data_IF_049384350886
#
_entry.id   IF_049384350886
#
_cell.length_a   1.000
_cell.length_b   1.000
_cell.length_c   1.000
_cell.angle_alpha   90.00
_cell.angle_beta   90.00
_cell.angle_gamma   90.00
#
_symmetry.space_group_name_H-M   'P 1'
#
loop_
_entity.id
_entity.type
_entity.pdbx_description
1 polymer ?
#
# COMPACT_ATOMS: atom_id res chain seq x y z
N UNK A 1 11.32 -9.96 15.90
CA UNK A 1 10.77 -11.05 15.86
C UNK A 1 9.80 -11.57 15.42
N UNK A 2 8.97 -11.87 15.56
CA UNK A 2 7.58 -12.22 15.71
C UNK A 2 7.08 -12.62 14.10
N UNK A 3 7.71 -11.87 13.43
CA UNK A 3 7.61 -12.10 11.98
C UNK A 3 8.13 -13.63 11.24
N UNK A 4 9.39 -13.42 11.65
CA UNK A 4 10.55 -14.22 11.27
C UNK A 4 9.42 -16.13 11.78
N UNK A 5 9.26 -16.23 12.81
CA UNK A 5 8.69 -17.03 13.00
C UNK A 5 7.42 -17.40 12.77
N UNK A 6 6.67 -16.81 12.31
CA UNK A 6 5.49 -17.02 11.75
C UNK A 6 5.41 -17.18 10.03
N UNK A 7 6.31 -16.54 9.40
CA UNK A 7 6.49 -17.09 8.08
C UNK A 7 7.08 -17.91 7.25
N UNK A 8 8.08 -18.74 8.59
CA UNK A 8 8.70 -20.03 8.59
C UNK A 8 8.14 -21.18 8.65
N UNK A 9 6.96 -20.86 9.53
CA UNK A 9 6.35 -22.17 10.07
C UNK A 9 5.57 -23.15 8.74
N UNK A 10 5.86 -24.28 9.15
CA UNK A 10 4.73 -25.26 8.18
C UNK A 10 3.57 -25.60 8.13
N UNK A 11 3.27 -24.80 8.61
CA UNK A 11 1.56 -24.52 8.79
C UNK A 11 1.60 -23.82 7.57
N UNK A 12 2.03 -22.58 7.80
CA UNK A 12 2.21 -21.64 6.97
C UNK A 12 1.71 -21.71 5.30
N UNK A 13 3.63 -22.33 5.55
CA UNK A 13 4.12 -22.82 4.02
C UNK A 13 3.27 -23.94 3.17
N UNK A 14 2.30 -24.72 4.45
CA UNK A 14 1.58 -25.99 3.79
C UNK A 14 -0.14 -25.11 3.19
N UNK A 15 -0.57 -23.68 3.62
CA UNK A 15 -1.65 -23.23 3.24
C UNK A 15 -1.12 -22.41 2.16
N UNK A 16 0.00 -21.78 1.97
CA UNK A 16 0.21 -21.34 1.06
C UNK A 16 0.69 -22.37 -0.75
N UNK A 17 1.27 -23.50 -0.19
CA UNK A 17 0.98 -24.44 -1.36
C UNK A 17 -0.58 -24.79 -1.81
N UNK A 18 -1.04 -25.20 -0.80
CA UNK A 18 -2.70 -25.65 -1.12
C UNK A 18 -3.50 -24.21 -1.90
N UNK A 19 -2.90 -23.08 -1.92
CA UNK A 19 -3.12 -21.91 -2.48
C UNK A 19 -2.39 -21.77 -4.39
N UNK A 20 -1.50 -22.72 -4.65
CA UNK A 20 -0.64 -22.60 -5.02
C UNK A 20 0.25 -20.97 -5.65
N UNK A 21 0.44 -20.67 -4.27
CA UNK A 21 1.77 -19.50 -4.23
C UNK A 21 2.92 -20.03 -3.45
N UNK A 22 3.73 -19.69 -4.57
CA UNK A 22 5.51 -20.06 -4.41
C UNK A 22 5.43 -19.19 -3.05
N UNK A 23 5.84 -19.74 -2.22
CA UNK A 23 6.92 -19.14 -0.97
C UNK A 23 8.18 -18.70 -0.84
N UNK A 24 8.25 -17.35 -1.22
CA UNK A 24 10.13 -16.38 -1.40
C UNK A 24 10.30 -16.01 -0.41
N UNK A 25 11.59 -16.10 -0.40
CA UNK A 25 12.13 -14.97 1.20
C UNK A 25 12.94 -14.02 0.53
N UNK A 26 13.38 -13.24 1.41
CA UNK A 26 14.35 -12.44 0.98
C UNK A 26 15.80 -13.32 1.10
N UNK A 27 16.73 -12.66 0.37
CA UNK A 27 18.42 -13.06 0.33
C UNK A 27 18.58 -12.72 1.68
N UNK A 28 19.75 -13.59 2.28
CA UNK A 28 20.62 -13.38 3.48
C UNK A 28 21.41 -11.98 2.81
N UNK A 29 20.82 -11.20 3.85
CA UNK A 29 22.23 -9.95 4.26
C UNK A 29 21.33 -8.76 2.92
N UNK A 30 20.20 -8.83 2.31
CA UNK A 30 19.59 -8.03 1.67
C UNK A 30 18.07 -7.51 1.88
N UNK A 31 18.42 -6.40 2.37
CA UNK A 31 17.40 -5.88 2.92
C UNK A 31 16.56 -5.16 2.32
N UNK A 32 17.27 -4.26 0.86
CA UNK A 32 16.66 -3.38 0.12
C UNK A 32 15.52 -4.52 -0.18
N UNK A 33 15.50 -5.78 -0.71
CA UNK A 33 14.17 -6.42 -1.28
C UNK A 33 13.11 -6.28 -0.69
N UNK A 34 12.77 -5.94 0.92
CA UNK A 34 11.92 -5.63 1.54
C UNK A 34 11.57 -3.87 1.55
N UNK A 35 12.03 -3.34 0.44
CA UNK A 35 12.27 -1.67 0.60
C UNK A 35 10.67 -1.09 0.01
N UNK A 36 10.04 -1.71 -0.75
CA UNK A 36 8.55 -2.33 -1.11
C UNK A 36 7.69 -1.82 0.35
N UNK A 37 7.70 -2.30 1.18
CA UNK A 37 6.83 -2.99 2.05
C UNK A 37 7.45 -1.63 3.35
N UNK A 38 8.54 -1.76 3.53
CA UNK A 38 9.00 -0.91 4.36
C UNK A 38 8.92 0.31 3.95
N UNK A 39 8.92 1.08 2.94
CA UNK A 39 8.42 2.59 2.39
C UNK A 39 6.67 2.37 2.73
N UNK A 40 6.07 1.31 2.82
CA UNK A 40 4.55 1.37 2.72
C UNK A 40 4.49 1.78 4.02
N UNK A 41 4.80 0.97 5.22
CA UNK A 41 4.65 1.28 6.51
C UNK A 41 4.86 2.61 7.06
N UNK A 42 6.10 2.87 6.80
CA UNK A 42 6.88 4.25 6.58
C UNK A 42 5.92 4.79 6.55
N UNK A 43 5.28 5.57 5.61
CA UNK A 43 4.37 6.09 5.26
C UNK A 43 3.77 6.03 5.65
N UNK A 44 2.42 4.84 6.28
CA UNK A 44 1.40 4.78 6.80
C UNK A 44 1.55 5.15 8.20
N UNK A 45 2.89 4.77 8.94
CA UNK A 45 3.28 5.41 10.28
C UNK A 45 3.21 7.21 10.20
N UNK A 46 3.77 7.49 9.22
CA UNK A 46 3.88 8.87 8.79
C UNK A 46 2.62 9.69 8.91
N UNK A 47 1.61 9.18 8.48
CA UNK A 47 -0.01 9.37 8.27
C UNK A 47 -0.55 9.34 10.13
N UNK A 48 -0.18 8.36 10.54
CA UNK A 48 -1.05 7.18 11.82
C UNK A 48 -0.18 8.80 12.85
N UNK A 49 0.95 8.60 13.09
CA UNK A 49 1.55 10.12 13.39
C UNK A 49 1.00 11.20 14.01
N UNK A 50 -0.19 12.36 12.91
CA UNK A 50 -0.61 13.04 12.93
C UNK A 50 -2.02 12.84 13.38
N UNK A 51 -2.77 11.90 13.39
CA UNK A 51 -3.91 11.55 14.09
C UNK A 51 -3.85 11.17 15.17
N UNK A 52 -4.86 11.72 16.59
CA UNK A 52 -5.34 11.10 17.57
C UNK A 52 -6.47 10.53 17.52
N UNK A 53 -6.25 9.23 17.40
CA UNK A 53 -7.28 8.17 16.99
C UNK A 53 -8.85 8.62 18.55
N UNK A 54 -9.80 9.28 18.25
CA UNK A 54 -10.57 8.99 19.25
C UNK A 54 -10.87 7.67 20.17
N UNK A 55 -10.77 6.55 19.63
CA UNK A 55 -10.78 5.31 19.87
C UNK A 55 -10.07 4.08 19.12
N UNK A 56 -9.45 2.88 19.73
CA UNK A 56 -8.98 2.06 18.96
C UNK A 56 -9.59 1.05 17.87
N UNK A 57 -10.92 1.23 18.11
CA UNK A 57 -12.02 0.16 17.29
C UNK A 57 -12.08 0.83 15.76
N UNK A 58 -11.26 2.48 15.61
CA UNK A 58 -11.64 3.15 14.12
C UNK A 58 -10.27 2.13 13.36
N UNK A 59 -9.31 1.17 13.90
CA UNK A 59 -8.73 1.26 13.06
C UNK A 59 -8.20 0.38 11.66
N UNK A 60 -9.49 -0.59 11.27
CA UNK A 60 -9.80 -1.20 10.25
C UNK A 60 -10.08 -0.08 8.89
N UNK A 61 -11.42 1.21 9.23
CA UNK A 61 -11.84 1.89 8.67
C UNK A 61 -10.74 3.14 7.95
N UNK A 62 -9.51 3.15 9.10
CA UNK A 62 -8.72 3.74 8.97
C UNK A 62 -7.61 3.43 7.87
N UNK A 63 -7.28 2.02 8.14
CA UNK A 63 -6.42 1.33 7.26
C UNK A 63 -6.95 1.08 5.57
N UNK A 64 -8.26 1.04 5.87
CA UNK A 64 -9.08 0.91 4.44
C UNK A 64 -9.19 2.22 3.65
N UNK A 65 -9.09 3.60 4.31
CA UNK A 65 -8.91 4.66 3.94
C UNK A 65 -7.70 4.84 3.03
N UNK A 66 -6.67 4.52 4.29
CA UNK A 66 -5.65 4.29 3.77
C UNK A 66 -5.07 3.78 2.27
N UNK A 67 -5.59 2.71 2.28
CA UNK A 67 -5.53 1.66 1.21
C UNK A 67 -5.84 2.39 0.05
N UNK A 68 -7.01 2.88 -0.08
CA UNK A 68 -7.56 3.51 -1.40
C UNK A 68 -6.47 4.46 -1.78
N UNK A 69 -6.49 5.66 -0.10
CA UNK A 69 -5.40 6.96 -1.00
C UNK A 69 -3.98 6.34 -1.64
N UNK A 70 -3.54 5.86 -0.77
CA UNK A 70 -2.16 4.88 -1.68
C UNK A 70 -2.21 4.31 -2.45
N UNK A 71 -3.19 3.72 -2.91
CA UNK A 71 -2.97 2.86 -4.74
C UNK A 71 -3.53 3.58 -5.54
N UNK A 72 -4.72 4.82 -5.33
CA UNK A 72 -5.75 5.53 -5.97
C UNK A 72 -5.50 7.00 -5.63
N UNK A 73 -5.28 8.03 -4.91
CA UNK A 73 -5.28 8.95 -4.99
C UNK A 73 -3.61 9.50 -5.00
N UNK A 74 -2.65 8.68 -4.27
CA UNK A 74 -0.80 9.06 -3.94
C UNK A 74 -0.06 8.76 -5.35
N UNK A 75 0.20 9.27 -5.97
CA UNK A 75 1.64 9.17 -7.21
C UNK A 75 2.21 8.80 -6.62
N UNK A 76 3.28 8.31 -6.86
CA UNK A 76 4.99 7.75 -6.87
C UNK A 76 5.62 7.58 -7.95
N UNK A 77 6.91 8.41 -7.32
CA UNK A 77 8.12 9.11 -7.94
C UNK A 77 8.51 7.43 -9.19
N UNK A 78 9.00 6.53 -8.12
CA UNK A 78 9.18 5.32 -8.72
C UNK A 78 8.23 4.37 -10.32
N UNK A 79 6.69 4.93 -9.91
CA UNK A 79 5.85 4.75 -10.94
C UNK A 79 5.91 5.57 -12.15
N UNK A 80 7.06 6.53 -12.38
CA UNK A 80 6.69 7.83 -13.13
C UNK A 80 5.74 8.83 -13.03
N UNK A 81 5.33 8.92 -11.39
CA UNK A 81 4.43 9.79 -11.08
C UNK A 81 2.42 9.45 -11.40
N UNK A 82 2.70 7.84 -12.14
CA UNK A 82 1.80 7.42 -11.89
C UNK A 82 0.88 6.77 -10.23
N UNK A 83 -0.12 6.50 -9.99
CA UNK A 83 -1.06 5.85 -8.96
C UNK A 83 -0.30 4.57 -8.85
N UNK A 84 -0.10 3.72 -7.90
CA UNK A 84 -0.19 1.83 -7.82
C UNK A 84 -1.02 1.16 -8.62
N UNK A 85 -2.60 1.97 -8.70
CA UNK A 85 -3.71 1.52 -10.00
C UNK A 85 -3.29 1.89 -11.00
N UNK A 86 -2.73 2.59 -11.67
CA UNK A 86 -2.53 3.06 -12.58
C UNK A 86 -1.48 2.31 -13.41
N UNK A 87 -0.44 1.95 -12.70
CA UNK A 87 0.79 0.72 -12.73
C UNK A 87 0.19 -0.50 -13.04
N UNK A 88 -0.80 -1.11 -12.12
CA UNK A 88 -1.69 -2.17 -12.07
C UNK A 88 -2.48 -2.38 -13.32
N UNK A 89 -2.81 -1.34 -13.87
CA UNK A 89 -4.07 -1.66 -14.90
C UNK A 89 -3.34 -1.21 -15.91
N UNK A 90 -2.08 -1.05 -16.02
CA UNK A 90 -1.47 -0.86 -17.60
C UNK A 90 -1.45 0.23 -17.83
N UNK A 91 -2.27 1.62 -17.44
CA UNK A 91 -2.56 2.68 -18.01
C UNK A 91 -1.53 3.96 -17.55
N UNK A 92 -1.00 4.27 -18.61
CA UNK A 92 -0.24 5.61 -18.72
C UNK A 92 -0.87 6.67 -18.97
N UNK A 93 -1.07 7.50 -17.54
CA UNK A 93 -2.10 8.62 -17.58
C UNK A 93 -1.23 9.66 -18.37
N UNK A 94 0.05 9.69 -18.94
CA UNK A 94 0.39 11.32 -19.49
C UNK A 94 0.04 10.68 -21.10
N UNK A 95 -0.25 9.47 -21.58
CA UNK A 95 -0.39 8.90 -23.22
C UNK A 95 -2.24 8.62 -23.04
N UNK A 96 -2.65 8.21 -21.86
CA UNK A 96 -4.25 7.97 -21.75
C UNK A 96 -4.68 9.55 -20.29
N UNK A 97 -4.50 10.08 -20.72
CA UNK A 97 -4.96 11.27 -20.02
C UNK A 97 -6.79 10.89 -19.16
N UNK A 98 -6.95 11.01 -17.69
CA UNK A 98 -8.11 10.86 -17.11
C UNK A 98 -8.72 12.18 -17.59
N UNK A 99 -9.87 11.70 -18.28
CA UNK A 99 -11.21 12.63 -18.44
C UNK A 99 -11.76 13.57 -17.22
N UNK A 100 -11.52 12.91 -15.76
CA UNK A 100 -11.64 13.88 -14.79
C UNK A 100 -10.70 13.84 -13.87
N UNK A 101 -10.80 14.56 -12.61
CA UNK A 101 -9.90 14.01 -11.47
C UNK A 101 -10.72 14.76 -10.02
N UNK A 102 -11.33 13.36 -9.45
CA UNK A 102 -12.34 13.75 -8.28
C UNK A 102 -11.19 14.25 -6.78
N UNK A 103 -11.74 15.21 -6.44
CA UNK A 103 -10.83 15.23 -5.13
C UNK A 103 -11.34 14.44 -4.32
N UNK A 104 -10.01 13.90 -3.45
CA UNK A 104 -9.94 12.96 -2.41
C UNK A 104 -9.65 13.42 -1.01
N UNK A 105 -10.64 13.15 -0.06
CA UNK A 105 -10.11 13.85 1.61
C UNK A 105 -10.36 12.34 2.48
N UNK A 106 -9.54 12.15 3.07
CA UNK A 106 -9.66 11.07 4.17
C UNK A 106 -9.20 11.49 5.08
N UNK A 107 -9.32 10.92 6.66
CA UNK A 107 -8.76 11.39 7.97
C UNK A 107 -8.40 12.89 8.12
N UNK A 108 -9.51 13.62 8.52
CA UNK A 108 -9.66 14.91 8.35
C UNK A 108 -8.99 16.02 7.65
N UNK A 109 -8.21 15.62 6.28
CA UNK A 109 -7.88 16.00 5.58
C UNK A 109 -6.01 15.66 5.86
N UNK A 110 -5.73 14.88 6.22
CA UNK A 110 -4.18 14.10 6.70
C UNK A 110 -3.96 13.65 5.20
N UNK A 111 -4.69 12.79 4.77
CA UNK A 111 -5.31 12.05 3.37
C UNK A 111 -5.64 12.88 2.98
N UNK A 112 -4.68 13.45 1.34
CA UNK A 112 -5.32 14.28 0.27
C UNK A 112 -4.84 13.86 -0.94
N UNK A 113 -5.53 14.54 -1.89
CA UNK A 113 -5.06 14.20 -3.45
C UNK A 113 -6.64 14.75 -4.42
N UNK A 114 -6.30 13.46 -5.88
CA UNK A 114 -7.22 13.34 -6.46
C UNK A 114 -7.14 12.01 -7.08
N UNK A 115 -8.25 11.59 -7.26
CA UNK A 115 -8.71 10.14 -7.77
C UNK A 115 -8.62 10.14 -9.39
N UNK A 116 -7.82 9.97 -10.34
CA UNK A 116 -8.08 10.23 -11.69
C UNK A 116 -8.90 9.17 -12.44
N UNK A 117 -9.83 9.69 -13.12
CA UNK A 117 -11.25 8.91 -13.80
C UNK A 117 -10.59 8.61 -15.54
N UNK A 118 -10.21 7.51 -15.42
CA UNK A 118 -10.07 7.34 -17.01
C UNK A 118 -11.34 6.78 -17.79
#
# INVERSE_FOLDING_TARGET
MAGRILFHSKEFAQGLRALGIKHRFIERGKPWQNGRIERLFLTLKQKLNLLVPERPQDLDSLLAAFRQWYNEVRPHQHLFGWTPMEAWRGINPYLNRPKAFVPYQGWNGILKGFVPLH
#
